data_IF_427694712404
#
_entry.id   IF_427694712404
#
_cell.length_a   1.000
_cell.length_b   1.000
_cell.length_c   1.000
_cell.angle_alpha   90.00
_cell.angle_beta   90.00
_cell.angle_gamma   90.00
#
_symmetry.space_group_name_H-M   'P 1'
#
loop_
_entity.id
_entity.type
_entity.pdbx_description
1 polymer ?
#
# COMPACT_ATOMS: atom_id res chain seq x y z
N UNK A 1 -49.74 -18.81 -13.33
CA UNK A 1 -49.48 -18.21 -12.67
C UNK A 1 -48.14 -19.53 -12.15
N UNK A 2 -47.02 -19.11 -12.67
CA UNK A 2 -45.84 -20.19 -12.42
C UNK A 2 -45.04 -19.66 -11.94
N UNK A 3 -45.29 -20.21 -10.42
CA UNK A 3 -43.78 -19.58 -9.21
C UNK A 3 -42.49 -19.97 -10.20
N UNK A 4 -41.77 -18.75 -9.67
CA UNK A 4 -40.31 -18.68 -9.97
C UNK A 4 -39.74 -19.04 -8.92
N UNK A 5 -39.37 -20.03 -8.44
CA UNK A 5 -37.95 -20.61 -7.63
C UNK A 5 -36.78 -19.61 -7.22
N UNK A 6 -36.72 -18.72 -6.82
CA UNK A 6 -35.74 -17.69 -6.82
C UNK A 6 -34.87 -18.59 -5.65
N UNK A 7 -33.33 -19.22 -6.81
CA UNK A 7 -32.40 -19.30 -5.73
C UNK A 7 -31.32 -18.10 -5.42
N UNK A 8 -30.62 -18.22 -4.07
CA UNK A 8 -29.69 -17.31 -3.69
C UNK A 8 -28.59 -17.43 -4.78
N UNK A 9 -27.90 -16.18 -4.57
CA UNK A 9 -26.83 -15.94 -5.27
C UNK A 9 -25.49 -16.38 -4.77
N UNK A 10 -24.86 -17.42 -5.47
CA UNK A 10 -23.34 -17.69 -4.52
C UNK A 10 -22.92 -16.51 -4.70
N UNK A 11 -22.07 -16.17 -3.53
CA UNK A 11 -20.92 -14.47 -3.34
C UNK A 11 -19.85 -15.08 -4.50
N UNK A 12 -19.97 -14.55 -5.32
CA UNK A 12 -18.32 -14.63 -6.27
C UNK A 12 -16.93 -13.84 -5.74
N UNK A 13 -16.24 -14.46 -5.88
CA UNK A 13 -14.72 -14.09 -5.08
C UNK A 13 -14.39 -12.70 -5.81
N UNK A 14 -14.40 -11.53 -4.47
CA UNK A 14 -13.89 -10.32 -4.74
C UNK A 14 -13.19 -10.10 -5.61
N UNK A 15 -12.73 -9.33 -6.56
CA UNK A 15 -11.76 -8.98 -7.37
C UNK A 15 -10.20 -9.42 -7.39
N UNK A 16 -9.93 -9.88 -7.72
CA UNK A 16 -8.31 -10.26 -7.74
C UNK A 16 -8.50 -9.18 -8.09
N UNK A 17 -6.96 -8.33 -8.20
CA UNK A 17 -5.73 -7.84 -9.05
C UNK A 17 -5.45 -8.83 -10.21
N UNK A 18 -5.76 -8.41 -11.56
CA UNK A 18 -5.60 -9.85 -12.51
C UNK A 18 -3.87 -10.06 -11.94
N UNK A 19 -4.11 -11.05 -11.56
CA UNK A 19 -2.67 -11.92 -11.28
C UNK A 19 -1.54 -11.15 -12.61
N UNK A 20 -0.54 -10.65 -12.77
CA UNK A 20 0.33 -10.32 -13.40
C UNK A 20 0.91 -11.87 -13.91
N UNK A 21 0.98 -12.91 -14.54
CA UNK A 21 1.97 -13.95 -14.95
C UNK A 21 3.28 -13.48 -15.13
N UNK A 22 4.04 -13.28 -14.08
CA UNK A 22 4.96 -12.81 -13.79
C UNK A 22 6.43 -13.81 -14.34
N UNK A 23 6.78 -13.96 -15.43
CA UNK A 23 8.11 -14.85 -16.15
C UNK A 23 9.20 -14.85 -14.41
N UNK A 24 9.45 -15.76 -14.96
CA UNK A 24 10.65 -16.50 -14.13
C UNK A 24 11.68 -15.39 -13.63
N UNK A 25 12.12 -14.62 -15.05
CA UNK A 25 12.92 -13.51 -14.43
C UNK A 25 12.57 -12.23 -13.58
N UNK A 26 11.21 -11.73 -13.73
CA UNK A 26 10.73 -10.67 -13.08
C UNK A 26 10.90 -11.58 -11.31
N UNK A 27 10.46 -12.58 -10.97
CA UNK A 27 11.03 -13.20 -9.64
C UNK A 27 12.09 -13.44 -9.42
N UNK A 28 13.28 -13.33 -9.92
CA UNK A 28 14.39 -13.83 -9.71
C UNK A 28 15.32 -11.95 -9.84
N UNK A 29 14.53 -10.81 -10.58
CA UNK A 29 14.80 -9.59 -10.20
C UNK A 29 13.79 -9.19 -8.69
N UNK A 30 12.97 -9.39 -8.58
CA UNK A 30 12.34 -9.64 -7.14
C UNK A 30 12.85 -9.84 -5.67
N UNK A 31 13.79 -11.09 -6.24
CA UNK A 31 15.06 -11.69 -4.92
C UNK A 31 16.20 -10.74 -5.36
N UNK A 32 16.23 -10.03 -6.10
CA UNK A 32 17.44 -8.85 -6.24
C UNK A 32 17.11 -7.14 -6.25
N UNK A 33 16.08 -7.04 -5.15
CA UNK A 33 15.94 -5.85 -4.21
C UNK A 33 17.25 -5.80 -3.64
N UNK A 34 17.94 -4.83 -4.11
CA UNK A 34 19.20 -4.86 -3.17
C UNK A 34 18.99 -4.50 -1.70
N UNK A 35 19.23 -5.83 -1.13
CA UNK A 35 19.68 -5.84 0.51
C UNK A 35 21.33 -6.29 0.66
N UNK A 36 21.45 -4.51 0.13
CA UNK A 36 22.61 -4.71 -0.01
C UNK A 36 23.61 -4.23 2.02
N UNK A 37 22.04 -3.87 2.37
CA UNK A 37 21.81 -3.45 3.79
C UNK A 37 22.25 -5.21 4.31
N UNK A 38 23.65 -5.09 4.65
CA UNK A 38 24.04 -6.39 5.35
C UNK A 38 23.12 -7.17 6.60
N UNK A 39 23.84 -8.60 6.38
CA UNK A 39 22.72 -9.56 7.73
C UNK A 39 21.83 -8.55 8.88
N UNK A 40 20.94 -8.59 8.48
CA UNK A 40 20.15 -7.94 9.80
C UNK A 40 20.42 -8.43 11.29
N UNK A 41 21.07 -7.42 11.77
CA UNK A 41 21.93 -7.78 13.18
C UNK A 41 20.42 -7.10 14.21
N UNK A 42 20.27 -8.45 14.44
CA UNK A 42 18.89 -8.68 15.37
C UNK A 42 19.88 -8.07 16.64
N UNK A 43 20.70 -8.33 17.00
CA UNK A 43 21.18 -7.73 18.42
C UNK A 43 21.03 -5.91 18.67
N UNK A 44 20.78 -5.30 17.54
CA UNK A 44 20.17 -4.14 17.67
C UNK A 44 19.20 -4.02 17.65
N UNK A 45 18.35 -4.33 17.73
CA UNK A 45 16.87 -4.35 17.67
C UNK A 45 16.34 -4.51 19.21
N UNK A 46 15.61 -2.85 19.47
CA UNK A 46 15.19 -2.51 20.67
C UNK A 46 13.83 -3.02 20.96
N UNK A 47 14.00 -3.91 21.62
CA UNK A 47 12.20 -5.05 22.32
C UNK A 47 11.43 -3.69 22.49
N UNK A 48 12.15 -2.77 23.22
CA UNK A 48 10.73 -1.66 23.65
C UNK A 48 10.13 -1.17 22.63
N UNK A 49 10.85 -1.56 21.23
CA UNK A 49 9.99 -0.72 20.54
C UNK A 49 8.62 -1.29 19.71
N UNK A 50 8.37 -2.56 20.31
CA UNK A 50 7.39 -3.55 20.03
C UNK A 50 6.02 -3.24 20.98
N UNK A 51 6.55 -3.11 22.29
CA UNK A 51 5.54 -3.20 23.36
C UNK A 51 3.89 -3.05 22.49
N UNK A 52 4.14 -1.54 22.16
CA UNK A 52 2.84 -1.29 21.22
C UNK A 52 2.81 -1.15 19.66
N UNK A 53 3.11 -2.35 19.26
CA UNK A 53 3.84 -2.81 17.94
C UNK A 53 2.12 -2.30 17.14
N UNK A 54 2.40 -2.72 15.69
CA UNK A 54 1.18 -3.20 15.04
C UNK A 54 0.86 -4.38 14.52
N UNK A 55 -0.35 -4.80 14.84
CA UNK A 55 -0.51 -6.47 14.49
C UNK A 55 -0.48 -6.80 13.22
N UNK A 56 0.10 -7.99 13.07
CA UNK A 56 -0.34 -8.46 11.34
C UNK A 56 -0.16 -10.24 12.09
N UNK A 57 -1.70 -10.63 11.28
CA UNK A 57 -1.98 -12.08 11.46
C UNK A 57 -1.51 -12.51 9.79
N UNK A 58 -1.11 -13.78 10.27
CA UNK A 58 -0.25 -14.49 8.86
C UNK A 58 -0.41 -15.68 8.91
N UNK A 59 -1.21 -16.47 8.10
CA UNK A 59 -1.12 -17.53 7.91
C UNK A 59 -0.15 -18.54 7.51
N UNK A 60 0.17 -19.90 8.10
CA UNK A 60 1.28 -20.21 8.28
C UNK A 60 0.74 -21.75 7.28
N UNK A 61 1.78 -22.00 6.50
CA UNK A 61 1.01 -23.19 5.41
C UNK A 61 2.47 -24.63 5.86
N UNK A 62 2.04 -25.68 6.44
CA UNK A 62 2.65 -26.79 5.83
C UNK A 62 3.23 -26.65 4.86
N UNK A 63 4.58 -27.52 4.64
CA UNK A 63 5.84 -27.38 3.56
C UNK A 63 5.19 -27.75 2.36
N UNK A 64 4.17 -29.24 2.49
CA UNK A 64 3.78 -29.71 1.50
C UNK A 64 2.23 -29.40 1.27
N UNK A 65 1.75 -28.06 1.57
CA UNK A 65 0.66 -27.46 1.64
C UNK A 65 0.49 -27.01 -0.18
N UNK A 66 -0.25 -27.30 -1.28
CA UNK A 66 -0.73 -27.01 -2.26
C UNK A 66 -1.60 -26.26 -2.76
N UNK A 67 -1.77 -25.09 -3.00
CA UNK A 67 -3.23 -24.53 -3.53
C UNK A 67 -3.05 -23.54 -4.79
N UNK A 68 -3.73 -23.90 -5.81
CA UNK A 68 -3.49 -22.76 -7.10
C UNK A 68 -3.86 -20.99 -6.57
N UNK A 69 -4.87 -20.88 -5.74
CA UNK A 69 -4.87 -19.47 -5.48
C UNK A 69 -3.74 -19.20 -4.37
N UNK A 70 -3.00 -19.23 -3.77
CA UNK A 70 -2.10 -19.19 -2.69
C UNK A 70 -0.16 -19.51 -3.00
N UNK A 71 -0.58 -20.90 -4.28
CA UNK A 71 1.15 -20.97 -4.43
C UNK A 71 1.07 -21.39 -5.60
N UNK A 72 2.46 -20.75 -6.36
CA UNK A 72 2.79 -21.07 -7.70
C UNK A 72 2.70 -22.52 -8.17
N UNK A 73 3.03 -22.56 -9.32
CA UNK A 73 2.79 -23.95 -10.14
C UNK A 73 3.75 -24.92 -9.36
N UNK A 74 4.96 -23.99 -9.34
CA UNK A 74 6.63 -25.00 -8.53
C UNK A 74 5.89 -25.52 -7.36
N UNK A 75 5.26 -25.34 -6.65
CA UNK A 75 4.44 -25.23 -4.93
C UNK A 75 4.73 -24.13 -4.55
N UNK A 76 6.16 -23.02 -4.59
CA UNK A 76 6.01 -21.58 -3.75
C UNK A 76 5.10 -21.24 -3.41
N UNK A 77 5.02 -20.70 -2.18
CA UNK A 77 3.82 -19.63 -1.84
C UNK A 77 4.12 -18.37 -2.69
N UNK A 78 3.03 -17.56 -3.27
CA UNK A 78 3.33 -16.34 -4.20
C UNK A 78 3.28 -15.20 -3.30
N UNK A 79 4.35 -14.63 -3.69
CA UNK A 79 4.63 -13.50 -2.60
C UNK A 79 3.37 -12.09 -2.56
N UNK A 80 3.87 -11.55 -1.74
CA UNK A 80 3.21 -10.25 -1.28
C UNK A 80 1.37 -10.43 -1.50
N UNK A 81 1.03 -11.32 -0.56
CA UNK A 81 -0.15 -11.96 -0.45
C UNK A 81 -1.22 -10.72 0.59
N UNK A 82 -2.33 -10.14 0.19
CA UNK A 82 -3.09 -9.01 1.02
C UNK A 82 -3.05 -9.69 2.62
N UNK A 83 -3.30 -11.05 2.73
CA UNK A 83 -2.79 -11.69 4.04
C UNK A 83 -1.55 -12.34 4.08
N UNK A 84 -0.40 -11.94 4.26
CA UNK A 84 0.88 -12.58 4.60
C UNK A 84 0.67 -14.32 4.49
N UNK A 85 1.84 -14.69 4.37
CA UNK A 85 1.86 -16.42 3.82
C UNK A 85 3.06 -16.21 4.49
N UNK A 86 3.72 -17.56 4.97
CA UNK A 86 4.91 -17.99 5.64
C UNK A 86 4.60 -19.50 5.64
N UNK A 87 5.69 -20.55 5.04
CA UNK A 87 5.72 -22.08 5.12
C UNK A 87 6.52 -22.13 6.58
N UNK A 88 6.04 -23.12 6.94
CA UNK A 88 6.06 -23.51 8.42
C UNK A 88 7.90 -23.77 8.63
N UNK A 89 8.28 -24.50 8.47
CA UNK A 89 9.78 -24.59 7.96
C UNK A 89 10.58 -23.53 7.78
N UNK A 90 10.29 -21.76 6.92
CA UNK A 90 10.54 -20.73 6.56
C UNK A 90 10.62 -20.05 7.89
N UNK A 91 9.05 -20.04 8.51
CA UNK A 91 9.03 -19.63 10.15
C UNK A 91 9.73 -19.82 11.17
N UNK A 92 10.00 -21.03 11.20
CA UNK A 92 10.90 -21.64 12.40
C UNK A 92 11.73 -21.84 12.14
N UNK A 93 12.69 -21.87 11.32
CA UNK A 93 14.39 -22.04 10.60
C UNK A 93 14.32 -20.41 11.25
N UNK A 94 13.66 -19.04 10.50
CA UNK A 94 14.09 -18.11 10.43
C UNK A 94 13.84 -16.91 11.65
N UNK A 95 13.16 -17.10 12.21
CA UNK A 95 12.79 -17.00 13.74
C UNK A 95 14.13 -16.90 14.77
N UNK A 96 14.42 -15.60 14.66
CA UNK A 96 15.63 -15.60 15.90
C UNK A 96 15.58 -15.31 17.26
N UNK A 97 16.29 -15.53 18.27
CA UNK A 97 15.48 -15.83 19.90
C UNK A 97 16.54 -14.38 20.28
N UNK A 98 16.22 -13.13 20.55
CA UNK A 98 16.74 -12.28 21.37
C UNK A 98 16.11 -12.08 22.83
N UNK A 99 16.74 -12.21 23.53
CA UNK A 99 16.38 -12.36 24.81
C UNK A 99 15.32 -13.51 24.95
N UNK A 100 14.52 -13.13 26.05
CA UNK A 100 12.72 -14.16 25.55
C UNK A 100 12.19 -14.01 24.48
N UNK A 101 12.83 -12.68 23.49
CA UNK A 101 11.30 -12.59 22.22
C UNK A 101 11.94 -13.47 21.37
N UNK A 102 11.24 -14.17 20.41
CA UNK A 102 11.38 -14.51 19.13
C UNK A 102 11.18 -13.42 17.63
N UNK A 103 12.35 -12.93 17.04
CA UNK A 103 11.90 -12.32 16.32
C UNK A 103 12.29 -12.63 14.44
N UNK A 104 11.29 -12.36 13.78
CA UNK A 104 11.49 -12.88 12.50
C UNK A 104 12.31 -11.28 11.45
N UNK A 105 13.31 -11.43 11.61
CA UNK A 105 14.13 -9.94 11.01
C UNK A 105 13.90 -9.89 9.66
N UNK A 106 13.72 -10.82 8.63
CA UNK A 106 13.74 -10.60 7.18
C UNK A 106 12.33 -10.41 6.48
N UNK A 107 12.25 -10.13 5.65
CA UNK A 107 10.64 -9.86 4.94
C UNK A 107 9.92 -10.89 4.66
N UNK A 108 8.56 -10.84 5.80
CA UNK A 108 7.91 -11.28 5.44
C UNK A 108 7.05 -11.75 4.32
N UNK A 109 6.85 -13.04 3.71
CA UNK A 109 6.03 -13.24 2.24
C UNK A 109 6.67 -12.13 1.00
N UNK A 110 8.01 -11.48 0.98
CA UNK A 110 8.31 -11.33 0.19
C UNK A 110 7.53 -8.96 0.38
N UNK A 111 7.28 -8.81 1.23
CA UNK A 111 6.87 -7.46 1.92
C UNK A 111 8.38 -6.83 2.35
N UNK A 112 8.95 -6.19 2.20
CA UNK A 112 9.91 -5.48 2.01
C UNK A 112 9.86 -4.23 3.36
N UNK A 113 8.86 -4.18 3.81
CA UNK A 113 8.11 -3.58 4.78
C UNK A 113 7.80 -4.58 6.39
N UNK A 114 7.69 -5.75 6.00
CA UNK A 114 7.06 -6.52 7.11
C UNK A 114 8.34 -7.45 7.18
N UNK A 115 9.36 -6.18 8.18
CA UNK A 115 10.45 -6.93 8.97
C UNK A 115 10.81 -6.60 10.63
N UNK A 116 11.51 -6.80 11.20
CA UNK A 116 11.78 -7.15 12.51
C UNK A 116 10.82 -7.23 13.16
N UNK A 117 9.56 -8.49 12.90
CA UNK A 117 8.33 -8.66 13.65
C UNK A 117 8.86 -9.69 14.81
N UNK A 118 7.96 -9.14 15.69
CA UNK A 118 7.94 -10.14 16.86
C UNK A 118 6.82 -10.83 17.17
N UNK A 119 7.33 -12.22 16.93
CA UNK A 119 6.04 -13.51 16.78
C UNK A 119 5.58 -13.24 18.52
N UNK A 120 4.14 -13.21 18.15
CA UNK A 120 3.35 -13.21 19.86
C UNK A 120 2.41 -14.28 20.44
N UNK A 121 2.15 -15.18 19.12
CA UNK A 121 1.24 -16.14 19.12
C UNK A 121 1.31 -17.10 17.68
N UNK A 122 1.50 -18.38 17.89
CA UNK A 122 0.70 -19.41 17.04
C UNK A 122 -0.60 -19.75 17.54
N UNK A 123 -1.43 -19.82 16.89
CA UNK A 123 -3.07 -20.56 16.93
C UNK A 123 -3.29 -21.17 15.82
N UNK A 124 -3.96 -22.76 16.25
CA UNK A 124 -4.60 -23.30 15.32
C UNK A 124 -5.70 -23.10 14.91
N UNK A 125 -6.52 -23.21 13.55
CA UNK A 125 -7.98 -23.23 13.50
C UNK A 125 -8.25 -24.50 13.72
N UNK A 126 -9.47 -24.93 14.59
CA UNK A 126 -9.89 -26.07 14.69
C UNK A 126 -11.02 -26.68 14.15
N UNK A 127 -11.04 -27.65 13.53
CA UNK A 127 -12.00 -27.81 12.33
C UNK A 127 -12.98 -29.40 12.93
N UNK A 128 -14.38 -29.30 13.12
CA UNK A 128 -15.10 -30.17 13.46
C UNK A 128 -15.04 -30.95 12.64
N UNK A 129 -15.72 -32.57 13.05
CA UNK A 129 -16.73 -33.06 11.90
C UNK A 129 -17.37 -32.08 10.76
N UNK A 130 -17.40 -32.62 9.79
CA UNK A 130 -18.12 -31.54 9.07
C UNK A 130 -17.53 -30.28 8.17
N UNK A 131 -16.01 -30.45 8.64
CA UNK A 131 -15.21 -29.08 8.55
C UNK A 131 -16.25 -27.51 8.64
N UNK A 132 -16.86 -27.67 10.23
CA UNK A 132 -17.53 -26.55 10.81
C UNK A 132 -16.77 -26.07 11.57
N UNK A 133 -16.17 -25.36 11.66
CA UNK A 133 -15.27 -24.14 12.48
C UNK A 133 -15.55 -24.30 13.85
N UNK A 134 -14.75 -24.79 14.77
CA UNK A 134 -15.18 -25.27 16.42
C UNK A 134 -14.58 -23.94 16.87
N UNK A 135 -13.32 -23.25 16.71
CA UNK A 135 -12.65 -22.51 17.21
C UNK A 135 -11.03 -22.13 17.07
N UNK A 136 -10.53 -21.52 18.01
CA UNK A 136 -8.86 -21.05 17.64
C UNK A 136 -8.64 -21.98 18.81
N UNK A 137 -7.24 -22.77 18.38
CA UNK A 137 -6.49 -23.18 19.68
C UNK A 137 -5.04 -22.47 19.43
N UNK A 138 -4.90 -22.25 20.67
CA UNK A 138 -3.29 -21.31 20.50
C UNK A 138 -2.25 -22.35 21.06
N UNK A 139 -1.42 -22.75 19.95
CA UNK A 139 -0.17 -23.67 20.10
C UNK A 139 0.78 -23.21 20.94
N UNK A 140 1.00 -22.08 20.50
CA UNK A 140 2.30 -21.53 21.27
C UNK A 140 2.08 -19.63 22.15
N UNK A 141 2.31 -18.92 22.61
CA UNK A 141 2.12 -17.89 23.27
C UNK A 141 3.58 -17.58 23.91
N UNK A 142 3.42 -15.57 23.59
CA UNK A 142 4.99 -15.07 24.15
C UNK A 142 5.05 -15.17 25.27
N UNK A 143 3.69 -14.87 26.11
CA UNK A 143 4.15 -15.04 27.74
C UNK A 143 3.70 -16.55 28.57
N UNK A 144 3.71 -17.72 27.91
CA UNK A 144 4.12 -19.20 28.50
C UNK A 144 5.19 -19.12 28.72
N UNK A 145 6.34 -18.71 28.36
CA UNK A 145 8.04 -18.82 28.23
C UNK A 145 7.80 -20.66 27.78
N UNK A 146 7.28 -20.91 26.70
CA UNK A 146 7.60 -22.22 26.38
C UNK A 146 8.48 -22.20 24.95
N UNK A 147 8.84 -23.23 24.80
CA UNK A 147 10.12 -23.38 23.71
C UNK A 147 9.01 -23.25 22.84
N UNK A 148 9.35 -23.00 21.37
CA UNK A 148 8.41 -22.94 20.22
C UNK A 148 8.32 -24.91 19.75
N UNK A 149 7.13 -25.19 19.23
CA UNK A 149 6.77 -26.02 18.60
C UNK A 149 7.86 -26.63 17.41
N UNK A 150 8.41 -27.95 17.44
CA UNK A 150 9.16 -28.38 15.94
C UNK A 150 8.45 -28.43 14.83
N UNK A 151 7.09 -28.60 14.76
CA UNK A 151 6.38 -28.56 13.82
C UNK A 151 4.62 -27.90 14.06
N UNK A 152 4.28 -27.67 13.07
CA UNK A 152 2.91 -27.07 13.00
C UNK A 152 1.95 -27.88 12.24
N UNK A 153 0.95 -27.70 12.93
CA UNK A 153 -0.34 -28.43 11.68
C UNK A 153 -0.81 -27.68 11.23
N UNK A 154 -1.64 -28.14 9.70
CA UNK A 154 -2.10 -28.11 8.33
C UNK A 154 -2.61 -25.80 8.17
N UNK A 155 -3.25 -25.91 9.93
CA UNK A 155 -4.19 -24.44 9.71
C UNK A 155 -3.64 -24.01 10.60
N UNK A 156 -2.59 -22.97 10.57
CA UNK A 156 -2.09 -22.36 11.67
C UNK A 156 -2.45 -20.86 10.81
N UNK A 157 -2.34 -20.17 11.75
CA UNK A 157 -1.95 -18.56 12.01
C UNK A 157 -0.59 -17.87 12.98
N UNK A 158 0.00 -17.26 12.44
CA UNK A 158 0.84 -16.53 13.56
C UNK A 158 0.30 -14.93 13.50
N UNK A 159 0.49 -14.24 14.69
CA UNK A 159 0.43 -12.93 14.82
C UNK A 159 1.64 -12.64 15.27
N UNK A 160 1.99 -11.53 14.85
CA UNK A 160 3.47 -11.16 14.67
C UNK A 160 2.64 -9.37 15.26
N UNK A 161 3.78 -8.77 16.06
CA UNK A 161 4.14 -6.86 16.29
C UNK A 161 4.79 -6.50 15.29
N UNK A 162 4.90 -5.68 14.34
CA UNK A 162 6.08 -4.54 14.19
C UNK A 162 6.28 -3.81 15.08
N UNK A 163 7.43 -2.66 14.64
CA UNK A 163 8.08 -1.76 16.00
C UNK A 163 6.47 -0.83 15.97
N UNK A 164 6.97 -0.46 16.73
CA UNK A 164 5.40 0.93 17.25
C UNK A 164 5.42 1.73 16.62
N UNK A 165 6.86 2.44 16.26
CA UNK A 165 6.99 3.53 15.45
C UNK A 165 6.15 3.42 13.97
N UNK A 166 5.93 1.74 13.33
CA UNK A 166 5.02 1.68 12.54
C UNK A 166 3.80 2.67 12.28
N UNK A 167 3.31 2.60 13.61
CA UNK A 167 1.95 3.29 14.04
C UNK A 167 2.01 4.54 13.39
N UNK A 168 3.19 5.35 13.51
CA UNK A 168 3.43 7.12 13.26
C UNK A 168 3.80 7.30 11.54
N UNK A 169 4.59 6.12 11.05
CA UNK A 169 4.87 6.53 9.79
C UNK A 169 5.32 5.39 9.19
N UNK A 170 6.34 5.35 7.51
CA UNK A 170 7.18 4.32 7.25
C UNK A 170 8.69 4.41 7.66
N UNK A 171 8.76 5.41 8.64
CA UNK A 171 10.32 5.52 9.22
C UNK A 171 9.90 5.97 10.35
N UNK A 172 11.13 5.47 11.18
CA UNK A 172 11.43 5.73 12.80
C UNK A 172 12.00 7.36 12.66
N UNK A 173 13.05 7.71 11.97
CA UNK A 173 13.39 9.14 11.53
C UNK A 173 12.48 10.13 10.99
N UNK A 174 11.75 9.58 9.66
CA UNK A 174 10.39 10.74 9.36
C UNK A 174 9.47 9.62 9.50
N UNK A 175 8.66 9.84 10.74
CA UNK A 175 7.53 9.94 11.08
C UNK A 175 6.53 10.44 9.74
N UNK A 176 4.88 9.78 9.84
CA UNK A 176 3.89 10.54 8.84
C UNK A 176 3.65 9.28 7.87
N UNK A 177 2.41 9.43 7.41
CA UNK A 177 1.60 8.94 6.14
C UNK A 177 1.37 10.07 5.19
N UNK A 178 2.86 11.04 5.27
CA UNK A 178 2.17 11.37 3.59
C UNK A 178 3.64 11.56 2.73
N UNK A 179 3.40 11.20 1.56
CA UNK A 179 4.92 11.19 0.69
C UNK A 179 4.35 11.80 -0.54
N UNK A 180 5.78 12.86 -0.92
CA UNK A 180 5.40 13.66 -2.44
C UNK A 180 6.32 12.97 -3.79
N UNK A 181 5.45 12.57 -4.86
CA UNK A 181 6.17 11.88 -5.90
C UNK A 181 6.55 13.12 -7.28
N UNK A 182 7.98 13.09 -7.16
CA UNK A 182 8.04 14.10 -8.78
C UNK A 182 8.93 13.05 -9.37
N UNK A 183 8.29 12.84 -10.77
CA UNK A 183 9.39 12.46 -12.24
C UNK A 183 10.21 12.49 -12.45
N UNK A 184 11.87 11.83 -12.69
CA UNK A 184 12.71 12.16 -13.00
C UNK A 184 13.17 13.52 -13.78
N UNK A 185 12.31 13.23 -14.70
CA UNK A 185 11.53 13.99 -15.71
C UNK A 185 11.68 15.67 -15.51
N UNK A 186 11.27 15.73 -14.34
CA UNK A 186 10.71 17.22 -13.78
C UNK A 186 12.06 17.88 -13.05
N UNK A 187 13.29 17.12 -12.61
CA UNK A 187 14.52 17.58 -11.72
C UNK A 187 15.46 18.16 -12.07
N UNK A 188 15.34 17.86 -13.89
CA UNK A 188 17.00 17.87 -14.36
C UNK A 188 17.88 17.46 -13.25
N UNK A 189 17.75 16.59 -12.78
CA UNK A 189 18.81 16.00 -11.90
C UNK A 189 19.17 16.83 -10.72
N UNK A 190 18.18 17.73 -10.21
CA UNK A 190 18.50 17.97 -8.97
C UNK A 190 17.70 17.45 -7.58
N UNK A 191 17.98 17.75 -6.61
CA UNK A 191 17.65 16.89 -4.97
C UNK A 191 16.53 16.75 -5.23
N UNK A 192 15.22 16.08 -4.65
CA UNK A 192 14.40 15.88 -4.85
C UNK A 192 13.27 15.13 -5.91
N UNK A 193 14.10 14.18 -6.85
CA UNK A 193 13.58 13.41 -7.45
C UNK A 193 12.95 11.80 -6.61
N UNK A 194 12.13 11.14 -7.12
CA UNK A 194 11.64 10.06 -6.45
C UNK A 194 10.47 10.52 -5.74
N UNK A 195 10.75 9.84 -4.40
CA UNK A 195 9.56 9.97 -3.01
C UNK A 195 10.01 10.01 -1.95
N UNK A 196 9.81 11.29 -1.38
CA UNK A 196 10.01 11.68 -0.26
C UNK A 196 8.97 11.43 0.63
N UNK A 197 8.89 11.31 2.23
CA UNK A 197 7.80 10.98 3.08
C UNK A 197 8.57 11.24 4.57
N UNK A 198 7.08 11.33 4.82
CA UNK A 198 7.05 11.91 6.17
C UNK A 198 7.62 12.98 6.47
N UNK A 199 7.69 12.93 8.03
CA UNK A 199 8.34 14.66 8.23
C UNK A 199 9.54 15.13 7.60
N UNK A 200 10.89 14.36 6.75
CA UNK A 200 11.56 14.93 6.33
C UNK A 200 11.20 15.72 4.63
N UNK A 201 9.59 15.00 4.42
CA UNK A 201 9.08 15.71 3.56
C UNK A 201 9.55 17.14 3.44
N UNK A 202 9.15 18.03 4.56
CA UNK A 202 9.24 19.50 4.78
C UNK A 202 10.56 20.50 4.58
N UNK A 203 11.83 19.11 5.04
CA UNK A 203 13.10 19.46 4.46
C UNK A 203 13.35 19.60 3.44
N UNK A 204 13.06 18.78 2.70
CA UNK A 204 13.59 18.24 1.40
C UNK A 204 12.72 19.42 0.49
N UNK A 205 11.52 19.73 0.90
CA UNK A 205 10.52 20.82 -0.45
C UNK A 205 11.02 21.92 0.46
N UNK A 206 12.12 22.74 1.16
CA UNK A 206 12.05 23.92 1.83
C UNK A 206 12.56 24.56 0.28
N UNK A 207 13.48 24.02 -0.14
CA UNK A 207 14.33 24.62 -1.67
C UNK A 207 13.38 24.32 -2.77
N UNK A 208 12.28 23.52 -2.94
CA UNK A 208 11.55 23.86 -3.80
C UNK A 208 10.53 25.32 -4.37
N UNK A 209 11.04 25.71 -5.43
CA UNK A 209 10.25 26.58 -6.09
C UNK A 209 8.75 26.83 -6.13
N UNK A 210 8.45 27.80 -6.46
CA UNK A 210 6.83 28.05 -6.44
C UNK A 210 5.92 28.11 -5.61
N UNK A 211 4.73 28.92 -5.35
CA UNK A 211 4.47 29.24 -4.55
C UNK A 211 2.38 28.79 -5.32
N UNK A 212 1.38 28.10 -4.33
CA UNK A 212 0.15 27.70 -5.19
C UNK A 212 -0.53 28.89 -5.26
N UNK A 213 -0.73 29.07 -6.44
CA UNK A 213 -2.20 30.04 -7.35
C UNK A 213 -3.63 29.63 -7.06
N UNK A 214 -3.56 28.59 -7.71
CA UNK A 214 -5.40 28.42 -7.78
C UNK A 214 -4.82 26.09 -6.96
N UNK A 215 -6.45 26.43 -7.27
CA UNK A 215 -6.89 25.10 -6.59
C UNK A 215 -7.84 24.47 -7.34
N UNK A 216 -7.54 23.01 -7.47
CA UNK A 216 -9.20 22.35 -8.47
C UNK A 216 -9.04 21.20 -7.74
N UNK A 217 -11.02 21.43 -7.62
CA UNK A 217 -11.37 20.13 -7.16
C UNK A 217 -11.94 19.05 -8.09
N UNK A 218 -10.96 17.93 -8.56
CA UNK A 218 -11.06 17.01 -9.51
C UNK A 218 -12.09 15.80 -9.03
N UNK A 219 -12.92 15.02 -9.70
CA UNK A 219 -13.50 14.19 -9.21
C UNK A 219 -13.84 13.58 -10.46
N UNK A 220 -13.45 12.25 -10.36
CA UNK A 220 -13.17 10.66 -11.39
C UNK A 220 -14.16 9.18 -11.03
N UNK A 221 -14.38 8.49 -11.68
CA UNK A 221 -14.13 7.26 -11.30
C UNK A 221 -13.53 6.15 -11.77
N UNK A 222 -12.93 5.30 -10.84
CA UNK A 222 -11.95 3.93 -12.13
C UNK A 222 -12.45 3.29 -12.52
N UNK A 223 -11.80 2.71 -13.94
CA UNK A 223 -12.60 2.02 -15.15
C UNK A 223 -12.50 0.35 -14.19
N UNK A 224 -13.38 -0.51 -14.72
CA UNK A 224 -13.40 -1.89 -14.27
C UNK A 224 -13.11 -2.54 -15.68
N UNK A 225 -13.16 -3.91 -15.92
CA UNK A 225 -12.72 -4.24 -16.73
C UNK A 225 -13.90 -5.10 -17.14
N UNK A 226 -14.99 -5.64 -16.09
CA UNK A 226 -16.16 -5.68 -16.06
C UNK A 226 -17.02 -5.10 -16.58
N UNK A 227 -18.96 -6.02 -16.36
CA UNK A 227 -19.65 -4.12 -16.54
C UNK A 227 -19.85 -3.75 -15.18
N UNK A 228 -20.15 -2.82 -14.85
CA UNK A 228 -19.75 -1.51 -13.77
C UNK A 228 -21.03 -2.08 -13.29
N UNK A 229 -20.58 -2.86 -11.46
CA UNK A 229 -21.80 -2.58 -10.84
C UNK A 229 -22.62 -1.41 -10.59
N UNK A 230 -23.82 -1.59 -9.49
CA UNK A 230 -24.39 0.03 -8.77
C UNK A 230 -23.41 0.31 -8.18
N UNK A 231 -22.53 -0.30 -7.61
CA UNK A 231 -21.72 0.13 -6.55
C UNK A 231 -20.67 1.03 -7.12
N UNK A 232 -19.78 0.67 -8.74
CA UNK A 232 -19.00 0.96 -8.71
C UNK A 232 -19.31 2.38 -9.67
N UNK A 233 -20.66 2.22 -10.21
CA UNK A 233 -21.45 3.72 -10.35
C UNK A 233 -21.32 4.95 -9.52
N UNK A 234 -21.61 4.19 -8.37
CA UNK A 234 -21.87 5.32 -7.38
C UNK A 234 -20.36 5.79 -6.38
N UNK A 235 -19.44 4.99 -6.52
CA UNK A 235 -17.91 5.36 -6.26
C UNK A 235 -17.00 6.26 -6.71
N UNK A 236 -17.06 7.41 -6.42
CA UNK A 236 -16.31 8.46 -6.74
C UNK A 236 -14.99 8.74 -6.14
N UNK A 237 -14.41 8.82 -7.25
CA UNK A 237 -13.11 9.37 -6.47
C UNK A 237 -12.80 11.22 -6.85
N UNK A 238 -12.02 11.64 -5.80
CA UNK A 238 -11.26 12.71 -5.83
C UNK A 238 -10.34 13.62 -5.52
N UNK A 239 -10.00 14.33 -6.01
CA UNK A 239 -8.56 14.44 -5.47
C UNK A 239 -8.46 16.17 -5.53
N UNK A 240 -7.01 17.03 -4.88
CA UNK A 240 -7.27 18.28 -5.07
C UNK A 240 -5.91 18.56 -5.62
N UNK A 241 -5.91 19.49 -6.69
CA UNK A 241 -4.36 19.75 -7.55
C UNK A 241 -4.60 20.70 -7.53
N UNK A 242 -3.04 21.65 -7.34
CA UNK A 242 -2.75 22.81 -7.03
C UNK A 242 -2.00 23.07 -7.87
N UNK A 243 -1.85 24.38 -8.93
CA UNK A 243 -1.12 25.35 -9.80
C UNK A 243 0.32 26.11 -9.06
N UNK A 244 0.69 26.20 -9.76
CA UNK A 244 2.33 26.74 -8.75
C UNK A 244 2.75 27.58 -9.52
N UNK A 245 2.89 29.10 -9.47
CA UNK A 245 3.68 30.19 -9.88
C UNK A 245 4.43 29.69 -11.10
N UNK A 246 5.32 28.69 -11.00
CA UNK A 246 6.83 28.41 -11.84
C UNK A 246 6.31 27.88 -13.14
N UNK A 247 4.65 27.29 -13.23
CA UNK A 247 3.85 26.62 -14.54
C UNK A 247 4.69 25.70 -14.97
N UNK A 248 5.72 24.60 -14.62
CA UNK A 248 6.15 23.26 -14.68
C UNK A 248 5.61 22.06 -14.45
N UNK A 249 4.62 22.29 -13.55
CA UNK A 249 3.83 20.92 -13.27
C UNK A 249 2.54 20.90 -12.22
N UNK A 250 1.44 20.70 -11.91
CA UNK A 250 1.02 20.71 -11.20
C UNK A 250 1.13 19.73 -10.11
N UNK A 251 0.40 19.97 -8.80
CA UNK A 251 0.58 18.97 -7.79
C UNK A 251 -0.64 18.12 -7.38
N UNK A 252 -1.20 17.00 -7.76
CA UNK A 252 -2.23 16.62 -7.05
C UNK A 252 -2.12 15.57 -6.01
N UNK A 253 -3.35 15.95 -5.21
CA UNK A 253 -3.26 15.93 -3.79
C UNK A 253 -4.81 14.35 -3.89
N UNK A 254 -4.12 13.21 -3.02
CA UNK A 254 -4.94 12.20 -3.40
C UNK A 254 -5.03 11.79 -1.77
N UNK A 255 -6.27 11.62 -0.86
CA UNK A 255 -6.11 10.81 -0.03
C UNK A 255 -6.61 9.40 -0.12
N UNK A 256 -6.21 8.28 0.66
CA UNK A 256 -6.34 6.78 0.44
C UNK A 256 -5.55 5.82 1.24
N UNK A 257 -5.97 4.80 0.87
CA UNK A 257 -6.07 3.53 1.85
C UNK A 257 -4.14 3.73 1.90
N UNK A 258 -3.97 3.48 3.42
CA UNK A 258 -2.47 3.12 3.97
C UNK A 258 -2.03 2.11 3.28
N UNK A 259 -0.56 2.66 2.06
CA UNK A 259 0.32 1.37 1.50
C UNK A 259 -0.97 0.81 0.48
N UNK A 260 -1.35 1.70 0.16
CA UNK A 260 -1.95 1.17 -1.31
C UNK A 260 -1.29 1.38 -2.38
N UNK A 261 -0.77 2.41 -2.90
CA UNK A 261 0.03 2.12 -4.33
C UNK A 261 1.61 0.76 -3.63
N UNK A 262 2.02 1.22 -2.28
CA UNK A 262 2.80 0.30 -2.43
C UNK A 262 2.61 -1.23 -2.76
N UNK A 263 1.57 -1.32 -2.30
CA UNK A 263 0.94 -3.04 -2.63
C UNK A 263 0.43 -3.43 -3.29
N UNK A 264 -0.22 -2.24 -4.11
CA UNK A 264 -0.06 -2.21 -5.88
C UNK A 264 1.02 -2.26 -6.81
N UNK A 265 2.35 -2.22 -5.94
CA UNK A 265 3.51 -2.36 -7.17
C UNK A 265 3.87 -0.81 -7.58
N UNK A 266 3.52 0.17 -6.94
CA UNK A 266 3.39 1.23 -7.50
C UNK A 266 2.94 2.08 -9.01
N UNK A 267 1.59 1.31 -8.97
CA UNK A 267 0.68 1.25 -10.49
C UNK A 267 -0.32 2.36 -9.60
N UNK A 268 0.29 4.09 -10.34
CA UNK A 268 -0.58 5.29 -10.03
C UNK A 268 -1.24 5.57 -11.34
N UNK A 269 -2.48 6.17 -11.51
CA UNK A 269 -3.52 6.52 -12.50
C UNK A 269 -2.54 7.83 -13.17
N UNK A 270 -1.63 8.55 -11.68
CA UNK A 270 -1.06 9.81 -11.97
C UNK A 270 0.26 9.77 -12.90
N UNK A 271 0.56 8.47 -13.38
CA UNK A 271 2.13 8.27 -13.36
C UNK A 271 2.48 8.09 -15.34
N UNK A 272 2.91 8.44 -15.87
CA UNK A 272 3.10 7.88 -17.49
C UNK A 272 3.74 6.44 -17.82
N UNK A 273 3.99 5.77 -16.84
CA UNK A 273 4.15 4.69 -17.06
C UNK A 273 3.62 3.53 -15.71
N UNK A 274 2.44 3.96 -15.79
CA UNK A 274 1.79 2.76 -14.82
C UNK A 274 1.49 1.56 -15.15
N UNK A 275 1.60 1.32 -16.85
CA UNK A 275 1.52 -0.28 -17.20
C UNK A 275 2.93 -1.01 -16.94
N UNK A 276 3.54 -0.69 -16.82
CA UNK A 276 5.52 -0.71 -16.68
C UNK A 276 4.93 -1.91 -15.71
N UNK A 277 5.72 -2.69 -15.75
CA UNK A 277 6.05 -4.22 -14.73
C UNK A 277 6.81 -3.51 -13.53
N UNK A 278 7.50 -2.37 -13.55
CA UNK A 278 8.12 -1.74 -12.24
C UNK A 278 8.21 0.04 -12.91
N UNK A 279 6.88 0.49 -12.51
CA UNK A 279 6.72 1.76 -12.71
C UNK A 279 7.79 2.57 -11.53
N UNK A 280 7.99 3.91 -12.01
CA UNK A 280 9.84 4.67 -11.83
C UNK A 280 9.13 4.86 -10.28
N UNK A 281 7.53 5.26 -10.24
CA UNK A 281 7.23 5.63 -9.01
C UNK A 281 7.43 3.90 -7.51
N UNK A 282 7.29 2.95 -8.50
CA UNK A 282 7.37 2.14 -7.53
C UNK A 282 8.94 1.74 -7.40
N UNK A 283 10.03 1.91 -8.15
CA UNK A 283 11.67 2.02 -8.11
C UNK A 283 11.98 3.24 -6.94
N UNK A 284 10.88 4.34 -6.60
CA UNK A 284 11.57 5.39 -6.23
C UNK A 284 11.18 5.39 -4.63
N UNK A 285 10.52 4.25 -4.03
CA UNK A 285 9.43 4.17 -3.04
C UNK A 285 10.93 3.44 -2.16
N UNK A 286 11.01 3.71 -1.01
CA UNK A 286 11.32 2.73 0.40
C UNK A 286 10.77 1.34 0.46
N UNK A 287 11.59 0.91 0.94
CA UNK A 287 11.21 -0.36 1.58
C UNK A 287 10.13 -0.61 2.26
N UNK A 288 10.57 0.32 3.37
CA UNK A 288 8.47 0.43 4.48
C UNK A 288 8.09 0.79 4.19
N UNK A 289 7.61 1.76 2.46
CA UNK A 289 5.95 1.85 1.74
C UNK A 289 5.67 0.48 0.94
N UNK A 290 6.59 -0.74 0.94
CA UNK A 290 6.25 -1.28 0.18
C UNK A 290 5.78 -2.41 1.05
N UNK A 291 3.98 -2.25 1.26
CA UNK A 291 3.47 -3.33 2.53
C UNK A 291 1.94 -3.71 1.58
N UNK A 292 1.46 -4.69 2.08
CA UNK A 292 0.08 -4.65 2.15
C UNK A 292 -1.09 -3.76 2.24
N UNK A 293 -1.74 -3.18 1.83
CA UNK A 293 -2.57 -2.18 1.74
C UNK A 293 -3.39 -2.23 2.71
N UNK A 294 -3.59 -1.25 3.50
CA UNK A 294 -4.42 -1.29 5.54
C UNK A 294 -5.57 -0.32 5.12
N UNK A 295 -6.45 -0.87 5.06
CA UNK A 295 -8.18 -0.25 4.70
C UNK A 295 -8.47 0.47 5.76
N UNK A 296 -7.88 0.54 6.63
CA UNK A 296 -8.71 1.26 8.09
C UNK A 296 -7.44 2.54 8.38
N UNK A 297 -6.37 2.94 7.85
CA UNK A 297 -5.52 3.72 8.09
C UNK A 297 -4.93 4.70 6.41
N UNK A 298 -5.43 5.96 6.82
CA UNK A 298 -5.01 6.55 5.50
C UNK A 298 -3.35 7.10 5.33
N UNK A 299 -3.13 7.49 3.96
CA UNK A 299 -2.53 8.25 3.61
C UNK A 299 -2.39 9.39 2.97
N UNK A 300 -1.72 10.26 2.68
CA UNK A 300 -2.02 11.49 1.81
C UNK A 300 -0.71 11.41 0.68
N UNK A 301 -0.76 11.25 -0.39
CA UNK A 301 -0.39 10.64 -1.65
C UNK A 301 -0.19 12.17 -2.51
N UNK A 302 1.12 12.52 -2.98
CA UNK A 302 1.30 14.08 -3.67
C UNK A 302 2.22 13.32 -4.56
N UNK A 303 1.49 14.02 -5.96
CA UNK A 303 2.07 13.87 -7.40
C UNK A 303 2.47 14.80 -8.20
N UNK A 304 3.43 15.35 -8.48
CA UNK A 304 4.17 16.18 -9.60
C UNK A 304 3.54 15.59 -10.99
N UNK A 305 2.50 15.72 -11.43
CA UNK A 305 1.90 15.91 -12.87
C UNK A 305 2.56 16.84 -14.09
N UNK A 306 3.26 16.47 -14.78
CA UNK A 306 4.18 17.37 -15.69
C UNK A 306 3.36 18.02 -16.67
N UNK A 307 2.53 18.58 -16.11
CA UNK A 307 1.09 19.71 -16.85
C UNK A 307 0.98 21.19 -16.52
N UNK A 308 1.18 22.15 -17.08
CA UNK A 308 1.33 23.81 -16.90
C UNK A 308 0.60 23.84 -15.80
N UNK A 309 -0.42 23.80 -16.08
CA UNK A 309 -1.56 24.36 -15.06
C UNK A 309 -2.99 23.29 -16.15
N UNK A 310 -4.48 24.01 -15.47
CA UNK A 310 -5.44 23.26 -15.57
C UNK A 310 -5.71 23.19 -16.82
N UNK A 311 -5.68 23.67 -17.95
CA UNK A 311 -5.93 23.37 -19.55
C UNK A 311 -5.25 22.01 -19.70
N UNK A 312 -4.03 21.90 -19.58
CA UNK A 312 -3.68 21.15 -20.25
C UNK A 312 -3.65 19.48 -18.77
N UNK A 313 -3.90 19.33 -17.68
CA UNK A 313 -4.52 18.86 -17.42
C UNK A 313 -5.74 18.14 -17.79
N UNK A 314 -7.20 19.39 -18.04
CA UNK A 314 -8.08 18.39 -18.69
C UNK A 314 -7.60 18.15 -19.86
N UNK A 315 -6.49 17.79 -20.61
CA UNK A 315 -6.04 17.12 -22.07
C UNK A 315 -5.56 16.26 -21.22
N UNK A 316 -4.61 16.07 -20.01
CA UNK A 316 -4.40 14.94 -19.99
C UNK A 316 -4.87 14.06 -19.05
N UNK A 317 -6.76 14.17 -18.46
CA UNK A 317 -7.48 13.53 -17.99
C UNK A 317 -8.42 13.16 -19.23
N UNK A 318 -8.87 13.52 -20.20
CA UNK A 318 -9.65 13.36 -21.50
C UNK A 318 -8.82 12.02 -22.53
N UNK A 319 -7.63 12.43 -22.49
CA UNK A 319 -6.21 11.33 -23.23
C UNK A 319 -7.06 9.82 -22.42
N UNK A 320 -6.58 10.15 -21.25
CA UNK A 320 -6.68 8.75 -20.78
C UNK A 320 -7.98 8.27 -20.02
N UNK A 321 -9.77 9.22 -20.47
CA UNK A 321 -10.43 9.05 -20.04
C UNK A 321 -11.30 7.87 -21.15
N UNK A 322 -12.93 7.47 -20.63
CA UNK A 322 -13.32 6.75 -21.22
C UNK A 322 -14.25 7.30 -22.50
N UNK A 323 -13.71 8.80 -22.72
CA UNK A 323 -14.18 9.20 -24.11
C UNK A 323 -12.12 9.51 -24.55
N UNK A 324 -11.59 9.60 -24.52
CA UNK A 324 -10.33 9.48 -24.76
C UNK A 324 -10.39 8.66 -26.03
N UNK A 325 -8.87 9.15 -27.10
CA UNK A 325 -8.17 8.19 -27.76
C UNK A 325 -7.78 6.94 -27.95
N UNK A 326 -7.26 6.83 -26.68
CA UNK A 326 -6.90 5.69 -26.21
C UNK A 326 -7.91 4.34 -25.65
N UNK A 327 -7.69 2.86 -25.86
CA UNK A 327 -8.32 1.94 -25.65
C UNK A 327 -8.26 1.80 -24.35
N UNK A 328 -9.52 1.08 -24.26
CA UNK A 328 -10.08 0.60 -23.03
C UNK A 328 -9.37 -0.07 -21.78
N UNK A 329 -7.64 -0.69 -22.39
CA UNK A 329 -7.32 -1.02 -21.25
C UNK A 329 -6.26 -0.36 -20.78
N UNK A 330 -6.17 0.95 -21.55
CA UNK A 330 -5.02 2.19 -20.69
C UNK A 330 -6.08 2.92 -20.33
N UNK A 331 -6.97 3.01 -20.39
CA UNK A 331 -8.09 3.60 -19.70
C UNK A 331 -7.87 4.07 -17.74
N UNK A 332 -7.31 5.16 -17.69
CA UNK A 332 -7.10 5.33 -16.26
C UNK A 332 -8.49 6.24 -14.99
N UNK A 333 -9.26 6.97 -16.21
CA UNK A 333 -10.14 7.66 -15.51
C UNK A 333 -11.82 7.13 -16.00
N UNK A 334 -12.69 7.10 -15.51
CA UNK A 334 -14.19 7.42 -15.97
C UNK A 334 -14.77 8.50 -15.47
N UNK A 335 -15.22 9.47 -16.86
CA UNK A 335 -16.02 10.71 -16.52
C UNK A 335 -15.28 11.95 -15.20
N UNK A 336 -13.97 12.11 -15.53
CA UNK A 336 -13.21 12.78 -15.14
C UNK A 336 -13.27 14.17 -15.14
N UNK A 337 -13.51 15.03 -14.05
CA UNK A 337 -14.39 16.28 -14.31
C UNK A 337 -14.05 17.31 -12.96
N UNK A 338 -13.69 18.62 -13.63
CA UNK A 338 -13.11 19.85 -12.34
C UNK A 338 -14.39 19.97 -12.16
N UNK A 339 -14.43 20.17 -10.63
CA UNK A 339 -15.90 20.24 -9.78
C UNK A 339 -15.76 21.45 -9.62
N UNK A 340 -14.72 21.89 -9.14
CA UNK A 340 -14.63 23.36 -8.74
C UNK A 340 -13.51 23.83 -8.54
N UNK A 341 -13.04 25.62 -9.04
CA UNK A 341 -11.94 25.72 -9.19
C UNK A 341 -11.62 27.35 -8.12
N UNK A 342 -10.96 27.75 -7.30
CA UNK A 342 -10.00 28.84 -6.88
C UNK A 342 -9.13 29.25 -6.47
N UNK A 343 -8.69 30.41 -6.46
CA UNK A 343 -7.62 30.62 -5.73
C UNK A 343 -7.09 30.06 -4.80
N UNK A 344 -5.76 30.30 -4.13
CA UNK A 344 -5.35 29.54 -3.15
C UNK A 344 -5.52 30.95 -1.66
N UNK A 345 -6.09 30.15 -0.97
CA UNK A 345 -6.19 32.26 0.02
C UNK A 345 -5.38 31.52 1.40
N UNK A 346 -4.73 30.61 1.50
CA UNK A 346 -3.88 30.26 2.27
C UNK A 346 -2.30 31.75 2.55
N UNK A 347 -2.11 31.96 3.77
CA UNK A 347 -1.09 33.05 3.48
C UNK A 347 0.42 32.09 3.28
N UNK A 348 0.69 30.97 3.77
CA UNK A 348 2.00 30.41 3.11
C UNK A 348 1.60 29.15 2.40
N UNK A 349 2.09 29.38 1.54
CA UNK A 349 1.88 27.83 0.08
C UNK A 349 3.04 28.04 -0.39
N UNK A 350 4.09 27.75 -0.40
CA UNK A 350 5.05 26.96 -0.72
C UNK A 350 4.88 25.28 -0.58
N UNK A 351 5.59 24.41 -1.13
CA UNK A 351 5.64 23.09 -0.93
C UNK A 351 5.97 22.58 -0.06
N UNK A 352 6.58 23.14 0.91
CA UNK A 352 7.11 22.61 2.51
C UNK A 352 5.88 23.43 3.46
N UNK A 353 5.24 24.11 3.03
CA UNK A 353 4.53 24.74 4.21
C UNK A 353 2.87 23.99 3.55
N UNK A 354 2.23 23.22 2.17
CA UNK A 354 1.74 22.56 2.04
C UNK A 354 1.88 21.08 2.63
N UNK A 355 2.92 20.84 3.12
CA UNK A 355 3.40 19.43 3.30
C UNK A 355 3.22 19.46 4.68
N UNK A 356 3.90 20.65 4.99
CA UNK A 356 3.59 20.56 7.06
C UNK A 356 1.86 20.91 7.30
N UNK A 357 1.15 21.71 6.20
CA UNK A 357 -0.37 21.03 6.46
C UNK A 357 -0.48 19.52 6.59
N UNK A 358 -0.06 18.96 5.32
CA UNK A 358 -0.94 17.68 5.25
C UNK A 358 -0.32 16.50 6.43
N UNK A 359 0.78 16.50 6.96
CA UNK A 359 1.39 15.88 7.73
C UNK A 359 1.11 16.22 9.40
N UNK A 360 0.00 17.55 9.51
CA UNK A 360 -0.60 17.87 10.57
C UNK A 360 -2.34 17.13 10.33
N UNK A 361 -2.73 17.22 9.30
CA UNK A 361 -3.60 16.00 9.13
C UNK A 361 -3.92 15.35 9.15
N UNK A 362 -2.57 14.08 8.04
CA UNK A 362 -2.37 12.45 9.14
C UNK A 362 -2.59 12.44 10.24
N UNK A 363 -1.70 13.30 11.40
CA UNK A 363 -1.93 12.90 12.41
C UNK A 363 -3.01 13.04 12.92
N UNK A 364 -3.69 13.47 12.60
CA UNK A 364 -5.23 13.79 13.27
C UNK A 364 -6.49 12.47 12.96
N UNK A 365 -6.00 12.40 11.46
CA UNK A 365 -7.04 12.01 10.94
C UNK A 365 -6.06 10.46 9.68
N UNK A 366 -6.09 9.65 10.68
CA UNK A 366 -5.41 8.74 10.46
C UNK A 366 -6.41 7.35 10.34
N UNK A 367 -7.86 7.36 10.60
CA UNK A 367 -8.31 6.54 10.06
C UNK A 367 -9.08 6.34 8.83
N UNK A 368 -9.25 5.94 8.21
CA UNK A 368 -9.51 5.05 6.52
C UNK A 368 -10.85 4.52 6.64
N UNK A 369 -12.08 4.67 6.18
CA UNK A 369 -13.56 4.20 5.64
C UNK A 369 -13.36 4.43 3.76
N UNK A 370 -13.87 3.57 3.91
CA UNK A 370 -14.43 3.73 2.34
C UNK A 370 -15.61 3.95 1.64
N UNK A 371 -16.27 4.10 2.77
CA UNK A 371 -18.03 4.42 2.45
C UNK A 371 -17.95 6.03 3.47
N UNK A 372 -17.28 6.27 4.01
CA UNK A 372 -17.43 7.72 4.34
C UNK A 372 -16.08 8.67 3.91
N UNK A 373 -15.24 8.34 3.97
CA UNK A 373 -13.45 9.04 3.17
C UNK A 373 -13.19 8.60 2.23
N UNK A 374 -13.77 7.85 1.24
CA UNK A 374 -13.06 7.43 0.37
C UNK A 374 -13.11 8.69 -0.51
N UNK A 375 -11.44 9.26 -1.03
CA UNK A 375 -11.17 10.70 -1.59
C UNK A 375 -11.61 11.37 -0.96
N UNK A 376 -12.27 11.74 0.33
CA UNK A 376 -12.64 12.64 1.15
C UNK A 376 -11.37 13.97 0.76
N UNK A 377 -11.74 14.97 0.85
CA UNK A 377 -11.17 16.29 0.21
C UNK A 377 -10.96 16.87 1.56
N UNK A 378 -9.27 17.35 1.78
CA UNK A 378 -9.20 17.64 3.31
C UNK A 378 -9.02 19.55 2.98
#
# INVERSE_FOLDING_TARGET
MTLCTMTEPELSPSTQASGASGSREELDELRHVNLDDGPFDVSSIDLSDHEDGVQTQVKVFTDDFIHPQDCLPNGDVKPRRPIPVIRESELLRDLQRVGDHWILPGPLNGWPSLVNLELRSIDQKQSGPLGLFLGMKCLWNCHDRRELPEALPETCEATFLSPSWKKKGWSKRSPGFVWWFSPSALCGGSVGCGVVFGENLVEVLQGAEGQAQKVHYLVHRYPVDRVETLRDVQTWHAAVVIEWSHEKFVTLFELSWLNGIGGYGGKSNWVEDKLSPSPELYQSMAPSMRASWDENHSEVRCFDVPVAGKEELLQFLERYSDTGPLPKTQWRFVAPQIYLSAEVRVRFRSPAHIAGYLLNYISRASEYDTLRANCQTF
#
